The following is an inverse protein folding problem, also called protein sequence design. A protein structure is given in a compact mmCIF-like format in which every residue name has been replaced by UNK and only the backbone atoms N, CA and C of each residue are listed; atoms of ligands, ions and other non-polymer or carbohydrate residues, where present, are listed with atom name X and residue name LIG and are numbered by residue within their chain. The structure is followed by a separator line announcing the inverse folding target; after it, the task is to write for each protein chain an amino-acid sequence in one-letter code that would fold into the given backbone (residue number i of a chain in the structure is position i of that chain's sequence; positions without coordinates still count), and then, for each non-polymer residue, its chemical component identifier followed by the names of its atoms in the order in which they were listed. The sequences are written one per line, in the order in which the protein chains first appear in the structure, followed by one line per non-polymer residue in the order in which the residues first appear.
data_IF_910504120786
#
_entry.id   IF_910504120786
#
_cell.length_a   1.000
_cell.length_b   1.000
_cell.length_c   1.000
_cell.angle_alpha   90.00
_cell.angle_beta   90.00
_cell.angle_gamma   90.00
#
_symmetry.space_group_name_H-M   'P 1'
#
loop_
_entity.id
_entity.type
_entity.pdbx_description
1 polymer ?
#
# COMPACT_ATOMS: atom_id res chain seq x y z
N UNK A 1 40.91 26.87 -4.38
CA UNK A 1 42.30 27.11 -4.13
C UNK A 1 42.72 26.22 -2.92
N UNK A 2 43.63 25.08 -3.85
CA UNK A 2 44.35 24.42 -3.61
C UNK A 2 45.36 25.05 -2.78
N UNK A 3 45.57 24.61 -1.35
CA UNK A 3 46.57 25.58 -0.62
C UNK A 3 47.66 24.04 -0.71
N UNK A 4 48.87 23.87 -1.46
CA UNK A 4 49.89 22.73 -1.49
C UNK A 4 51.19 23.19 -0.41
N UNK A 5 51.01 22.77 0.93
CA UNK A 5 52.27 22.74 1.55
C UNK A 5 52.82 21.37 2.24
N UNK A 6 54.22 22.05 1.28
CA UNK A 6 55.14 21.21 1.60
C UNK A 6 56.12 21.19 2.63
N UNK A 7 55.96 20.27 3.95
CA UNK A 7 56.58 20.62 4.94
C UNK A 7 57.51 19.17 4.86
N UNK A 8 59.24 19.83 4.82
CA UNK A 8 60.52 18.88 4.87
C UNK A 8 61.04 18.94 5.92
N UNK A 9 61.21 17.99 6.56
CA UNK A 9 61.76 17.60 7.91
C UNK A 9 63.05 16.39 7.66
N UNK A 10 64.14 17.28 7.43
CA UNK A 10 65.31 16.06 7.58
C UNK A 10 65.98 15.49 8.42
N UNK A 11 66.28 14.28 8.53
CA UNK A 11 66.42 13.46 10.05
C UNK A 11 68.29 13.55 9.89
N UNK A 12 68.71 13.66 10.65
CA UNK A 12 69.80 13.45 10.85
C UNK A 12 71.06 12.64 10.33
N UNK A 13 70.51 11.12 9.59
CA UNK A 13 70.94 10.19 9.00
C UNK A 13 71.14 10.52 7.27
N UNK A 14 70.44 11.63 7.10
CA UNK A 14 70.53 12.16 5.73
C UNK A 14 69.76 11.26 4.43
N UNK A 15 68.69 10.40 4.90
CA UNK A 15 67.78 9.81 4.21
C UNK A 15 66.48 10.98 4.48
N UNK A 16 66.04 11.35 3.31
CA UNK A 16 64.89 12.15 2.92
C UNK A 16 63.53 10.96 2.48
N UNK A 17 62.62 10.95 3.51
CA UNK A 17 61.71 10.60 2.94
C UNK A 17 60.30 11.70 2.96
N UNK A 18 59.93 11.36 1.98
CA UNK A 18 59.00 12.03 1.50
C UNK A 18 57.61 11.93 1.40
N UNK A 19 56.84 12.05 2.34
CA UNK A 19 55.35 11.72 2.05
C UNK A 19 54.29 12.63 1.70
N UNK A 20 53.40 12.69 0.90
CA UNK A 20 52.43 13.19 0.17
C UNK A 20 51.94 12.93 0.74
N UNK A 21 50.92 13.68 1.33
CA UNK A 21 49.74 14.09 2.15
C UNK A 21 48.19 14.96 0.86
N UNK A 22 48.04 13.66 0.03
CA UNK A 22 46.99 15.17 -0.89
C UNK A 22 45.74 15.00 0.64
N UNK A 23 45.68 16.20 0.86
CA UNK A 23 44.18 16.41 1.42
C UNK A 23 43.41 17.24 0.30
N UNK A 24 42.25 16.15 0.18
CA UNK A 24 41.35 16.42 -0.43
C UNK A 24 40.26 17.53 0.65
N UNK A 25 40.39 18.60 0.31
CA UNK A 25 39.37 19.28 0.92
C UNK A 25 38.20 19.33 -0.35
N UNK A 26 37.48 18.23 -0.58
CA UNK A 26 36.16 17.93 -0.64
C UNK A 26 35.02 18.60 -0.17
N UNK A 27 33.99 19.41 -0.63
CA UNK A 27 33.41 20.25 0.11
C UNK A 27 32.45 19.23 0.09
N UNK A 28 31.79 19.00 1.46
CA UNK A 28 30.52 17.37 1.84
C UNK A 28 29.34 18.13 1.39
N UNK A 29 29.22 18.12 -0.01
CA UNK A 29 28.70 18.62 -0.93
C UNK A 29 27.28 17.34 -1.66
N UNK A 30 27.63 16.31 -0.86
CA UNK A 30 26.75 15.29 -1.46
C UNK A 30 25.81 14.41 -0.39
N UNK A 31 25.86 14.73 0.64
CA UNK A 31 25.25 13.67 1.68
C UNK A 31 23.94 13.84 1.75
N UNK A 32 23.77 15.65 2.45
CA UNK A 32 22.26 15.42 3.20
C UNK A 32 21.09 15.89 2.24
N UNK A 33 21.30 16.30 0.78
CA UNK A 33 20.61 16.53 -0.09
C UNK A 33 19.99 15.45 -0.68
N UNK A 34 20.77 14.44 -0.52
CA UNK A 34 20.36 12.90 -1.01
C UNK A 34 19.39 12.63 -0.53
N UNK A 35 20.18 12.06 1.34
CA UNK A 35 19.29 11.40 2.07
C UNK A 35 18.12 12.50 2.75
N UNK A 36 17.78 13.83 2.42
CA UNK A 36 16.42 14.74 2.40
C UNK A 36 15.56 13.95 1.30
N UNK A 37 16.19 14.26 0.34
CA UNK A 37 14.52 13.87 -0.87
C UNK A 37 14.77 12.06 -0.62
N UNK A 38 15.46 11.41 -0.44
CA UNK A 38 15.13 9.80 0.13
C UNK A 38 13.96 9.50 0.96
N UNK A 39 14.47 10.30 2.49
CA UNK A 39 13.11 10.89 3.54
C UNK A 39 12.01 11.07 2.73
N UNK A 40 11.94 12.56 2.49
CA UNK A 40 10.79 13.05 2.01
C UNK A 40 10.10 11.72 0.85
N UNK A 41 10.62 11.43 -0.03
CA UNK A 41 10.17 9.95 -0.94
C UNK A 41 9.22 9.18 -0.14
N UNK A 42 10.31 8.32 1.01
CA UNK A 42 9.96 7.25 1.74
C UNK A 42 8.16 7.68 2.58
N UNK A 43 8.53 9.06 3.23
CA UNK A 43 7.12 9.43 3.92
C UNK A 43 6.01 9.81 2.59
N UNK A 44 6.18 10.19 1.77
CA UNK A 44 4.73 10.51 0.38
C UNK A 44 4.55 9.28 0.18
N UNK A 45 5.36 7.94 0.41
CA UNK A 45 4.99 6.40 -0.36
C UNK A 45 4.10 6.07 1.19
N UNK A 46 4.31 6.40 2.38
CA UNK A 46 3.70 5.84 3.57
C UNK A 46 2.69 6.44 3.49
N UNK A 47 2.62 7.95 2.97
CA UNK A 47 1.08 8.52 3.03
C UNK A 47 0.40 8.20 2.36
N UNK A 48 0.71 7.81 0.92
CA UNK A 48 0.53 6.94 -0.48
C UNK A 48 -0.83 5.34 -0.13
N UNK A 49 0.35 4.28 0.75
CA UNK A 49 -0.11 3.48 1.39
C UNK A 49 -1.17 3.36 2.09
N UNK A 50 -1.06 4.11 3.11
CA UNK A 50 -2.29 4.17 4.20
C UNK A 50 -3.54 5.12 3.82
N UNK A 51 -3.70 6.09 2.70
CA UNK A 51 -4.61 6.50 1.90
C UNK A 51 -5.23 5.08 1.22
N UNK A 52 -4.35 4.77 0.63
CA UNK A 52 -5.01 3.59 -0.51
C UNK A 52 -5.30 2.30 0.26
N UNK A 53 -4.77 2.24 1.14
CA UNK A 53 -5.01 0.86 2.26
C UNK A 53 -6.61 1.10 2.95
N UNK A 54 -6.61 2.36 3.46
CA UNK A 54 -8.33 2.93 3.69
C UNK A 54 -9.24 2.54 2.61
N UNK A 55 -8.83 3.02 1.79
CA UNK A 55 -9.35 2.80 0.54
C UNK A 55 -9.79 1.54 -0.27
N UNK A 56 -8.97 0.48 0.17
CA UNK A 56 -9.38 -0.64 0.05
C UNK A 56 -9.63 -1.68 1.35
N UNK A 57 -9.70 -1.06 2.31
CA UNK A 57 -11.19 -1.49 3.52
C UNK A 57 -12.56 -1.31 3.26
N UNK A 58 -12.63 -0.23 2.55
CA UNK A 58 -13.67 0.62 2.24
C UNK A 58 -14.59 -0.90 1.59
N UNK A 59 -13.57 -1.71 0.33
CA UNK A 59 -14.54 -2.74 -0.37
C UNK A 59 -14.64 -3.89 0.54
N UNK A 60 -14.04 -3.96 1.39
CA UNK A 60 -14.08 -5.43 2.36
C UNK A 60 -15.16 -4.93 3.52
N UNK A 61 -15.74 -3.75 4.22
CA UNK A 61 -16.91 -3.12 4.34
C UNK A 61 -18.22 -3.40 3.32
N UNK A 62 -17.83 -2.85 2.29
CA UNK A 62 -19.27 -2.94 1.09
C UNK A 62 -19.59 -4.73 0.95
N UNK A 63 -18.68 -5.45 0.64
CA UNK A 63 -18.57 -7.25 0.38
C UNK A 63 -19.27 -7.66 1.75
N UNK A 64 -19.38 -7.41 2.86
CA UNK A 64 -19.77 -7.74 3.72
C UNK A 64 -21.37 -7.23 3.73
N UNK A 65 -21.56 -5.96 3.75
CA UNK A 65 -23.13 -5.64 3.73
C UNK A 65 -23.73 -5.96 2.21
N UNK A 66 -22.99 -5.75 1.20
CA UNK A 66 -23.87 -6.80 0.16
C UNK A 66 -23.78 -8.14 0.56
N UNK A 67 -22.90 -9.46 0.91
CA UNK A 67 -23.79 -10.59 1.22
C UNK A 67 -24.82 -10.62 2.06
N UNK A 68 -24.87 -9.59 3.27
CA UNK A 68 -26.05 -9.60 4.05
C UNK A 68 -27.25 -9.21 3.28
N UNK A 69 -26.99 -8.51 2.57
CA UNK A 69 -28.39 -7.88 1.34
C UNK A 69 -28.52 -9.12 0.22
N UNK A 70 -27.78 -9.81 -0.29
CA UNK A 70 -28.04 -10.81 -1.00
C UNK A 70 -28.23 -12.00 -0.10
N UNK A 71 -27.82 -12.31 0.95
CA UNK A 71 -28.69 -13.36 2.20
C UNK A 71 -30.28 -12.98 2.22
N UNK A 72 -30.78 -11.58 2.70
CA UNK A 72 -31.68 -11.46 3.00
C UNK A 72 -32.66 -11.26 1.70
N UNK A 73 -32.77 -11.18 0.19
CA UNK A 73 -32.77 -11.06 -0.65
C UNK A 73 -33.20 -12.49 -1.07
N UNK A 74 -32.58 -13.26 -1.28
CA UNK A 74 -32.77 -15.08 -1.31
C UNK A 74 -33.42 -15.65 -0.18
N UNK A 75 -33.81 -14.78 1.15
CA UNK A 75 -34.87 -15.42 1.99
C UNK A 75 -36.05 -15.16 1.42
N UNK A 76 -36.53 -13.91 1.21
CA UNK A 76 -37.38 -13.55 0.52
C UNK A 76 -37.80 -13.63 -0.55
N UNK A 77 -37.47 -13.87 -1.71
CA UNK A 77 -37.36 -14.82 -3.02
C UNK A 77 -37.95 -16.46 -2.52
N UNK A 78 -37.35 -16.76 -1.60
CA UNK A 78 -37.42 -18.33 -0.94
C UNK A 78 -38.98 -18.54 -0.42
N UNK A 79 -39.78 -17.18 0.61
CA UNK A 79 -40.98 -16.89 1.22
C UNK A 79 -41.95 -16.81 -0.54
N UNK A 80 -41.35 -15.99 -1.09
CA UNK A 80 -42.50 -15.97 -2.14
C UNK A 80 -42.45 -16.74 -3.26
N UNK A 81 -41.43 -17.82 -3.58
CA UNK A 81 -41.29 -18.88 -4.00
C UNK A 81 -42.77 -19.88 -3.39
N UNK A 82 -42.59 -19.76 -2.33
CA UNK A 82 -43.30 -21.03 -1.41
C UNK A 82 -44.61 -20.95 -1.30
N UNK A 83 -45.12 -19.36 -1.32
CA UNK A 83 -46.16 -18.75 -1.38
C UNK A 83 -47.08 -18.95 -2.77
N UNK A 84 -46.33 -18.91 -3.90
CA UNK A 84 -46.66 -19.50 -5.20
C UNK A 84 -46.93 -20.45 -5.49
N UNK A 85 -46.19 -21.31 -5.09
CA UNK A 85 -46.63 -22.55 -5.26
C UNK A 85 -47.95 -23.20 -4.62
N UNK A 86 -47.67 -22.91 -3.25
CA UNK A 86 -48.85 -23.24 -2.67
C UNK A 86 -50.60 -22.53 -3.42
N UNK A 87 -50.04 -21.27 -3.91
CA UNK A 87 -51.21 -20.42 -4.60
C UNK A 87 -51.66 -21.71 -5.75
N UNK A 88 -50.36 -22.23 -6.59
CA UNK A 88 -50.30 -22.43 -7.84
C UNK A 88 -51.25 -23.95 -7.53
N UNK A 89 -51.21 -25.10 -6.39
CA UNK A 89 -51.72 -25.98 -6.17
C UNK A 89 -53.04 -25.84 -5.60
N UNK A 90 -53.51 -24.60 -4.72
CA UNK A 90 -54.98 -24.17 -4.83
C UNK A 90 -55.75 -24.18 -5.61
N UNK A 91 -54.68 -23.23 -6.72
CA UNK A 91 -55.84 -23.08 -8.33
C UNK A 91 -56.15 -24.39 -8.56
N UNK A 92 -55.11 -25.68 -8.93
CA UNK A 92 -55.37 -26.46 -9.23
C UNK A 92 -56.61 -27.24 -9.30
N UNK A 93 -56.24 -27.65 -7.53
CA UNK A 93 -57.36 -28.27 -6.65
C UNK A 93 -58.56 -28.01 -6.94
N UNK A 94 -59.02 -26.52 -7.10
CA UNK A 94 -60.27 -25.82 -7.49
C UNK A 94 -60.70 -26.14 -9.19
N UNK A 95 -59.48 -26.26 -9.57
CA UNK A 95 -60.11 -26.22 -11.06
C UNK A 95 -60.41 -27.57 -11.05
N UNK A 96 -59.71 -28.86 -10.72
CA UNK A 96 -60.03 -30.34 -10.66
C UNK A 96 -61.65 -30.62 -9.55
N UNK A 97 -61.47 -29.79 -8.65
CA UNK A 97 -63.22 -30.14 -7.95
C UNK A 97 -64.36 -29.79 -8.64
N UNK A 98 -64.15 -28.60 -10.11
CA UNK A 98 -65.33 -28.25 -10.39
C UNK A 98 -65.55 -28.67 -11.74
N UNK A 99 -64.37 -30.00 -12.09
CA UNK A 99 -65.32 -30.81 -13.01
C UNK A 99 -65.79 -32.19 -12.86
N UNK A 100 -65.83 -32.46 -11.04
CA UNK A 100 -66.37 -33.65 -11.12
C UNK A 100 -68.26 -33.26 -11.27
#
# INVERSE_FOLDING_TARGET
MTEERITTTETPSGNTHTTTTVVHDEPRSGGGTKWGLLLGLLVLAVVAFVVFSQMSDAEIAKDNAVADAAGSVGDAAGQIGDAAQDAGQAAQDAAEGVSE
#
